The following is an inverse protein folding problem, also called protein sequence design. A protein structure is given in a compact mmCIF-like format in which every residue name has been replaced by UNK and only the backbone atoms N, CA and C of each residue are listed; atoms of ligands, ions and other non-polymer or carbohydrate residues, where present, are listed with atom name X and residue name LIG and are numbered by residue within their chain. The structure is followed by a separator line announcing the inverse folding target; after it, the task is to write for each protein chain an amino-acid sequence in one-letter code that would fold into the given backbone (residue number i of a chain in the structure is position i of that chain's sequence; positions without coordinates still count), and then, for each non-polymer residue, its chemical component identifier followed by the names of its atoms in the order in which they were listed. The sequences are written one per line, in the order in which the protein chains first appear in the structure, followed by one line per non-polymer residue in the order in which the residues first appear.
data_IF_167950832508
#
_entry.id   IF_167950832508
#
_cell.length_a   1.000
_cell.length_b   1.000
_cell.length_c   1.000
_cell.angle_alpha   90.00
_cell.angle_beta   90.00
_cell.angle_gamma   90.00
#
_symmetry.space_group_name_H-M   'P 1'
#
loop_
_entity.id
_entity.type
_entity.pdbx_description
1 polymer ?
#
# COMPACT_ATOMS: atom_id res chain seq x y z
N UNK A 1 1.87 6.46 -12.02
CA UNK A 1 2.99 7.42 -12.63
C UNK A 1 3.48 7.59 -10.93
N UNK A 2 4.24 6.82 -10.59
CA UNK A 2 4.58 6.88 -8.90
C UNK A 2 6.06 7.66 -9.38
N UNK A 3 6.28 8.66 -8.58
CA UNK A 3 7.80 9.15 -8.17
C UNK A 3 8.43 8.56 -6.54
N UNK A 4 9.06 7.56 -6.66
CA UNK A 4 10.27 7.76 -5.35
C UNK A 4 11.00 8.78 -5.79
N UNK A 5 11.70 9.41 -5.20
CA UNK A 5 13.09 10.30 -5.10
C UNK A 5 13.02 10.29 -3.36
N UNK A 6 13.72 9.91 -2.53
CA UNK A 6 14.77 10.12 -2.08
C UNK A 6 15.82 9.23 -1.77
N UNK A 7 17.09 9.19 -2.18
CA UNK A 7 18.21 8.32 -2.14
C UNK A 7 18.86 8.76 -1.02
N UNK A 8 19.14 7.51 0.22
CA UNK A 8 20.07 7.85 1.18
C UNK A 8 21.18 7.64 0.59
N UNK A 9 21.93 8.41 0.08
CA UNK A 9 23.54 7.97 0.13
C UNK A 9 24.28 8.20 1.40
N UNK A 10 24.66 6.79 2.17
CA UNK A 10 25.96 6.66 2.55
C UNK A 10 26.78 7.04 2.12
N UNK A 11 28.03 7.58 2.13
CA UNK A 11 28.99 7.41 2.04
C UNK A 11 30.27 7.67 3.42
N UNK A 12 30.45 6.23 3.82
CA UNK A 12 31.81 6.44 4.65
C UNK A 12 32.98 6.92 4.20
N UNK A 13 33.17 7.87 4.66
CA UNK A 13 34.68 8.61 4.64
C UNK A 13 35.55 8.43 5.77
N UNK A 14 36.72 7.23 5.69
CA UNK A 14 37.17 6.82 6.39
C UNK A 14 38.49 7.50 6.61
N UNK A 15 37.91 9.38 7.49
CA UNK A 15 39.14 9.90 7.95
C UNK A 15 38.48 10.81 8.89
N UNK A 16 38.59 10.72 10.28
CA UNK A 16 38.35 11.72 11.38
C UNK A 16 37.31 11.90 11.57
N UNK A 17 36.19 12.14 12.57
CA UNK A 17 35.55 12.83 13.69
C UNK A 17 34.21 13.08 13.18
N UNK A 18 32.88 12.66 13.55
CA UNK A 18 31.84 12.65 12.73
C UNK A 18 31.51 13.85 13.70
N UNK A 19 31.22 15.35 13.14
CA UNK A 19 30.63 15.82 13.37
C UNK A 19 29.22 15.69 12.60
N UNK A 20 27.89 15.07 13.38
CA UNK A 20 27.03 14.92 12.61
C UNK A 20 26.41 15.99 12.16
N UNK A 21 26.54 16.50 10.59
CA UNK A 21 25.74 17.76 10.70
C UNK A 21 24.31 16.80 9.53
N UNK A 22 22.80 17.18 10.62
CA UNK A 22 21.80 17.13 10.42
C UNK A 22 21.34 17.81 9.13
N UNK A 23 21.73 17.38 8.11
CA UNK A 23 21.10 18.05 6.69
C UNK A 23 19.02 18.06 6.98
N UNK A 24 18.34 19.04 7.33
CA UNK A 24 16.95 19.14 7.15
C UNK A 24 16.26 19.33 5.67
N UNK A 25 16.06 17.91 4.70
CA UNK A 25 15.94 17.94 3.50
C UNK A 25 14.53 17.76 3.15
N UNK A 26 13.86 19.24 3.14
CA UNK A 26 12.45 19.44 2.89
C UNK A 26 12.21 18.23 1.94
N UNK A 27 10.80 17.23 2.03
CA UNK A 27 10.27 16.65 0.70
C UNK A 27 9.94 17.85 -0.26
N UNK A 28 10.21 17.64 -1.16
CA UNK A 28 10.01 18.43 -2.71
C UNK A 28 8.57 18.20 -2.32
N UNK A 29 8.31 19.87 -2.21
CA UNK A 29 6.38 20.22 -2.90
C UNK A 29 6.58 20.67 -3.96
N UNK A 30 5.60 20.24 -4.79
CA UNK A 30 5.50 20.58 -5.90
C UNK A 30 4.60 22.19 -5.79
N UNK A 31 4.66 23.08 -6.71
CA UNK A 31 4.12 24.53 -6.18
C UNK A 31 3.57 24.60 -8.20
N UNK A 32 2.46 25.20 -7.92
CA UNK A 32 1.27 25.48 -9.46
C UNK A 32 0.64 26.98 -8.98
N UNK A 33 1.00 28.39 -10.07
CA UNK A 33 0.21 29.07 -9.60
C UNK A 33 0.36 29.45 -8.36
N UNK A 34 1.43 29.68 -7.24
CA UNK A 34 1.68 30.06 -6.04
C UNK A 34 1.02 29.36 -4.91
N UNK A 35 0.42 28.17 -5.25
CA UNK A 35 -0.50 26.92 -4.85
C UNK A 35 0.42 25.95 -4.61
N UNK A 36 0.01 24.89 -3.68
CA UNK A 36 0.47 23.48 -3.88
C UNK A 36 -0.28 22.76 -4.49
N UNK A 37 0.65 22.28 -5.71
CA UNK A 37 -0.18 21.33 -6.14
C UNK A 37 -0.12 19.73 -5.73
N UNK A 38 -1.26 19.49 -4.80
CA UNK A 38 -0.79 18.15 -4.42
C UNK A 38 -1.67 17.23 -5.40
N UNK A 39 -2.17 16.01 -5.12
CA UNK A 39 -2.50 14.74 -6.17
C UNK A 39 -3.80 15.06 -5.74
N UNK A 40 -4.36 14.97 -4.47
CA UNK A 40 -5.80 15.49 -4.23
C UNK A 40 -6.83 16.91 -5.23
N UNK A 41 -5.94 18.06 -5.33
CA UNK A 41 -6.68 18.92 -5.56
C UNK A 41 -6.69 18.78 -7.04
N UNK A 42 -5.76 17.96 -7.84
CA UNK A 42 -5.71 17.97 -9.33
C UNK A 42 -5.77 16.43 -9.80
N UNK A 43 -6.08 15.48 -9.49
CA UNK A 43 -6.03 13.78 -9.72
C UNK A 43 -7.80 14.07 -9.24
N UNK A 44 -7.83 13.69 -7.49
CA UNK A 44 -9.31 13.39 -6.79
C UNK A 44 -10.28 14.19 -7.14
N UNK A 45 -10.09 15.38 -6.64
CA UNK A 45 -11.36 16.31 -6.67
C UNK A 45 -12.17 16.90 -7.70
N UNK A 46 -11.71 17.12 -9.10
CA UNK A 46 -12.35 17.06 -10.60
C UNK A 46 -13.12 15.27 -10.52
N UNK A 47 -11.93 14.27 -10.47
CA UNK A 47 -13.31 13.04 -10.26
C UNK A 47 -14.24 13.33 -9.26
N UNK A 48 -14.13 13.51 -7.99
CA UNK A 48 -15.65 13.73 -7.44
C UNK A 48 -16.14 14.51 -7.92
N UNK A 49 -16.26 16.10 -8.30
CA UNK A 49 -17.29 16.61 -8.71
C UNK A 49 -18.16 16.01 -10.30
N UNK A 50 -17.73 14.94 -10.83
CA UNK A 50 -18.18 14.50 -12.26
C UNK A 50 -19.63 13.91 -11.55
N UNK A 51 -20.51 13.45 -11.48
CA UNK A 51 -22.04 13.19 -11.49
C UNK A 51 -22.03 11.70 -11.85
N UNK A 52 -21.12 11.76 -12.88
CA UNK A 52 -21.26 9.55 -13.20
C UNK A 52 -20.16 8.94 -12.27
N UNK A 53 -19.24 9.28 -11.33
CA UNK A 53 -18.28 9.33 -10.62
C UNK A 53 -18.68 8.11 -9.46
N UNK A 54 -18.39 6.64 -9.64
CA UNK A 54 -18.84 6.05 -8.18
C UNK A 54 -17.49 5.85 -7.38
N UNK A 55 -16.93 6.88 -6.78
CA UNK A 55 -15.93 6.57 -5.97
C UNK A 55 -16.68 7.10 -4.72
N UNK A 56 -16.11 6.12 -3.91
CA UNK A 56 -16.23 6.33 -2.25
C UNK A 56 -15.05 6.74 -1.36
N UNK A 57 -14.87 7.97 -0.58
CA UNK A 57 -13.75 8.00 0.03
C UNK A 57 -14.11 8.22 1.36
N UNK A 58 -13.04 7.00 1.78
CA UNK A 58 -13.50 7.14 3.87
C UNK A 58 -12.43 7.15 4.33
N UNK A 59 -12.13 8.94 4.89
CA UNK A 59 -11.00 9.20 5.41
C UNK A 59 -11.42 8.77 6.87
N UNK A 60 -9.79 8.32 7.65
CA UNK A 60 -9.72 8.67 8.98
C UNK A 60 -9.75 7.05 9.15
N UNK A 61 -9.50 6.18 8.13
CA UNK A 61 -9.78 4.91 7.84
C UNK A 61 -8.28 4.20 7.55
N UNK A 62 -7.93 3.17 8.25
CA UNK A 62 -6.43 2.36 8.36
C UNK A 62 -6.53 1.08 7.46
N UNK A 63 -5.92 1.05 6.82
CA UNK A 63 -5.91 -0.58 6.17
C UNK A 63 -4.89 -1.23 6.89
N UNK A 64 -5.77 -2.89 7.72
CA UNK A 64 -4.71 -3.58 8.52
C UNK A 64 -4.29 -4.59 8.10
N UNK A 65 -5.36 -5.36 6.90
CA UNK A 65 -4.70 -6.49 6.21
C UNK A 65 -5.60 -6.44 5.03
N UNK A 66 -4.89 -7.38 4.54
CA UNK A 66 -5.97 -7.95 3.12
C UNK A 66 -6.48 -9.33 3.16
N UNK A 67 -7.20 -9.27 2.65
CA UNK A 67 -8.15 -10.71 3.07
C UNK A 67 -8.05 -11.90 1.79
N UNK A 68 -7.55 -12.96 1.95
CA UNK A 68 -7.80 -13.89 0.74
C UNK A 68 -8.66 -15.00 0.57
N UNK A 69 -8.79 -15.67 -0.51
CA UNK A 69 -9.82 -16.74 -0.27
C UNK A 69 -8.75 -17.78 0.10
N UNK A 70 -9.54 -18.87 1.14
CA UNK A 70 -8.77 -19.91 1.38
C UNK A 70 -9.02 -21.05 0.17
N UNK A 71 -10.08 -21.24 -0.71
CA UNK A 71 -10.22 -21.95 -1.19
C UNK A 71 -9.96 -21.82 -2.69
N UNK A 72 -9.54 -20.80 -3.39
CA UNK A 72 -8.55 -19.74 -4.42
C UNK A 72 -7.18 -19.12 -4.13
N UNK A 73 -6.39 -20.47 -4.23
CA UNK A 73 -5.00 -19.13 -4.00
C UNK A 73 -4.53 -18.02 -4.25
N UNK A 74 -4.30 -17.13 -4.22
CA UNK A 74 -4.42 -15.51 -5.35
C UNK A 74 -5.41 -15.17 -5.25
N UNK A 75 -6.28 -15.32 -4.69
CA UNK A 75 -7.57 -14.44 -4.82
C UNK A 75 -7.94 -13.44 -3.31
N UNK A 76 -8.17 -12.05 -3.94
CA UNK A 76 -8.84 -11.13 -2.59
C UNK A 76 -10.20 -10.93 -2.52
N UNK A 77 -10.32 -11.21 -1.19
CA UNK A 77 -11.69 -11.21 -1.12
C UNK A 77 -12.08 -9.92 -0.55
N UNK A 78 -11.35 -9.11 0.41
CA UNK A 78 -11.59 -7.56 0.56
C UNK A 78 -10.10 -7.53 1.50
N UNK A 79 -10.61 -6.28 2.08
CA UNK A 79 -10.01 -5.60 3.00
C UNK A 79 -10.47 -5.36 4.95
N UNK A 80 -9.69 -5.29 5.57
CA UNK A 80 -9.59 -5.11 6.79
C UNK A 80 -9.54 -3.80 7.08
N UNK A 81 -10.79 -2.71 7.30
CA UNK A 81 -9.96 -1.83 8.06
C UNK A 81 -10.06 -1.61 9.63
N UNK A 82 -9.81 -0.36 10.00
CA UNK A 82 -10.21 0.33 11.15
C UNK A 82 -10.49 1.50 10.88
N UNK A 83 -11.89 1.90 11.53
CA UNK A 83 -12.04 3.51 11.77
C UNK A 83 -12.48 3.41 13.22
N UNK A 84 -12.33 4.63 14.04
CA UNK A 84 -12.47 5.37 14.63
C UNK A 84 -12.67 4.41 15.95
N UNK A 85 -11.38 3.36 16.06
CA UNK A 85 -10.97 2.44 16.44
C UNK A 85 -12.00 0.98 16.94
N UNK A 86 -12.92 0.95 15.73
CA UNK A 86 -13.43 -0.44 15.19
C UNK A 86 -12.75 -0.42 13.89
N UNK A 87 -12.99 -2.06 13.84
CA UNK A 87 -12.26 -2.81 12.58
C UNK A 87 -13.28 -3.87 12.61
N UNK A 88 -13.73 -3.31 10.86
CA UNK A 88 -14.18 -4.65 10.05
C UNK A 88 -14.33 -4.70 8.31
N UNK A 89 -14.36 -5.76 8.13
CA UNK A 89 -14.25 -5.69 6.86
C UNK A 89 -14.96 -5.39 5.15
N UNK A 90 -14.44 -5.03 5.11
CA UNK A 90 -14.86 -4.32 3.47
C UNK A 90 -14.62 -5.74 2.18
N UNK A 91 -15.68 -6.08 1.67
CA UNK A 91 -15.26 -6.87 0.75
C UNK A 91 -15.90 -7.00 -0.85
N UNK A 92 -14.87 -7.41 -1.75
CA UNK A 92 -14.99 -6.92 -3.17
C UNK A 92 -16.42 -7.73 -3.97
N UNK A 93 -16.94 -6.80 -4.07
CA UNK A 93 -18.29 -7.32 -5.13
C UNK A 93 -17.57 -8.34 -5.77
N UNK A 94 -18.61 -9.75 -6.20
CA UNK A 94 -18.54 -10.91 -6.77
C UNK A 94 -17.45 -11.26 -7.73
N UNK A 95 -15.90 -11.26 -7.55
CA UNK A 95 -14.85 -11.76 -7.78
C UNK A 95 -14.98 -13.07 -8.72
N UNK A 96 -16.30 -14.04 -9.25
CA UNK A 96 -16.36 -14.79 -9.15
C UNK A 96 -16.95 -14.60 -10.72
N UNK A 97 -17.39 -14.14 -11.59
CA UNK A 97 -17.98 -13.59 -12.65
C UNK A 97 -17.15 -13.11 -13.69
N UNK A 98 -16.18 -13.24 -13.97
CA UNK A 98 -15.69 -12.60 -15.63
C UNK A 98 -16.49 -12.20 -16.14
N UNK A 99 -17.14 -11.12 -15.90
CA UNK A 99 -17.47 -10.48 -17.13
C UNK A 99 -16.95 -9.79 -18.03
N UNK A 100 -16.93 -10.39 -19.37
CA UNK A 100 -16.03 -9.55 -20.14
C UNK A 100 -15.94 -8.17 -20.30
N UNK A 101 -17.12 -7.80 -20.14
CA UNK A 101 -16.92 -6.27 -20.14
C UNK A 101 -16.78 -5.28 -19.21
N UNK A 102 -16.77 -5.98 -17.82
CA UNK A 102 -16.28 -5.49 -16.56
C UNK A 102 -14.61 -5.81 -16.34
N UNK A 103 -13.93 -5.08 -16.30
CA UNK A 103 -12.38 -5.41 -15.15
C UNK A 103 -12.82 -6.13 -13.81
N UNK A 104 -12.09 -7.14 -13.38
CA UNK A 104 -12.35 -8.19 -12.46
C UNK A 104 -11.93 -6.96 -10.45
N UNK A 105 -12.59 -6.92 -10.01
CA UNK A 105 -12.27 -6.13 -8.89
C UNK A 105 -10.75 -6.36 -8.11
N UNK A 106 -10.40 -5.32 -7.79
CA UNK A 106 -8.72 -5.74 -7.41
C UNK A 106 -8.29 -4.28 -6.43
N UNK A 107 -7.35 -4.63 -5.34
CA UNK A 107 -7.25 -4.06 -4.37
C UNK A 107 -5.67 -3.75 -4.84
N UNK A 108 -5.51 -2.42 -4.70
CA UNK A 108 -4.34 -1.55 -4.97
C UNK A 108 -4.10 -0.90 -3.66
N UNK A 109 -2.85 -1.76 -3.21
CA UNK A 109 -2.04 -1.19 -1.94
C UNK A 109 -0.87 -0.21 -2.53
N UNK A 110 -1.36 1.52 -2.28
CA UNK A 110 -1.06 2.66 -2.41
C UNK A 110 -0.40 3.61 -0.93
N UNK A 111 -0.50 2.60 0.19
CA UNK A 111 -0.18 3.54 1.62
C UNK A 111 1.32 3.85 1.62
N UNK A 112 2.35 4.05 0.50
CA UNK A 112 3.55 4.45 0.98
C UNK A 112 4.32 3.53 1.39
N UNK A 113 5.78 3.58 0.84
CA UNK A 113 7.13 2.98 1.70
C UNK A 113 7.00 1.73 2.41
N UNK A 114 7.02 1.98 3.73
CA UNK A 114 6.41 1.84 4.96
C UNK A 114 5.44 1.12 5.24
N UNK A 115 3.78 1.47 4.81
CA UNK A 115 2.67 0.76 5.50
C UNK A 115 2.36 0.00 4.02
N UNK A 116 2.87 -0.03 3.27
CA UNK A 116 2.16 -0.97 1.95
C UNK A 116 3.01 -2.44 2.38
N UNK A 117 4.15 -2.49 2.57
CA UNK A 117 4.50 -3.76 2.73
C UNK A 117 4.63 -3.80 4.38
N UNK A 118 4.01 -3.34 5.49
CA UNK A 118 4.14 -4.14 6.77
C UNK A 118 2.06 -4.12 6.56
N UNK A 119 1.11 -3.62 5.24
CA UNK A 119 -0.09 -4.76 5.24
C UNK A 119 0.11 -6.14 4.89
N UNK A 120 1.26 -5.76 3.56
CA UNK A 120 1.68 -7.38 3.19
C UNK A 120 1.73 -8.28 4.10
N UNK A 121 2.78 -8.14 4.74
CA UNK A 121 3.42 -8.83 5.96
C UNK A 121 1.74 -9.30 7.54
N UNK A 122 1.11 -8.12 7.49
CA UNK A 122 0.37 -8.81 8.39
C UNK A 122 -0.62 -9.54 7.29
N UNK A 123 -0.85 -9.30 6.18
CA UNK A 123 -1.63 -10.18 5.35
C UNK A 123 -0.95 -11.74 5.27
N UNK A 124 -0.05 -11.74 5.60
CA UNK A 124 0.79 -13.39 5.42
C UNK A 124 1.44 -13.38 4.40
N UNK A 125 2.00 -12.18 3.47
CA UNK A 125 2.62 -11.80 2.47
C UNK A 125 3.81 -11.02 2.83
N UNK A 126 5.10 -11.93 2.49
CA UNK A 126 6.38 -11.92 2.49
C UNK A 126 7.61 -12.79 3.05
N UNK A 127 8.52 -12.62 3.74
CA UNK A 127 9.44 -13.37 4.43
C UNK A 127 9.11 -14.19 5.41
N UNK A 128 8.92 -15.29 5.44
CA UNK A 128 8.66 -16.12 6.37
C UNK A 128 9.54 -16.20 7.82
N UNK A 129 9.20 -15.54 8.94
CA UNK A 129 10.50 -15.60 9.98
C UNK A 129 10.14 -16.35 10.73
N UNK A 130 9.91 -17.68 10.52
CA UNK A 130 9.98 -18.70 11.12
C UNK A 130 11.78 -18.84 11.57
N UNK A 131 12.35 -19.14 12.46
CA UNK A 131 13.19 -19.81 12.81
C UNK A 131 13.42 -20.86 12.73
N UNK A 132 14.39 -21.60 11.84
CA UNK A 132 14.39 -22.90 11.40
C UNK A 132 14.45 -23.43 12.78
N UNK A 133 13.57 -23.81 13.58
CA UNK A 133 13.61 -25.35 14.31
C UNK A 133 13.62 -26.33 13.62
N UNK A 134 13.78 -27.04 13.42
CA UNK A 134 13.89 -29.03 12.88
C UNK A 134 12.65 -29.61 12.88
N UNK A 135 11.61 -29.47 12.04
CA UNK A 135 11.28 -30.91 11.73
C UNK A 135 9.69 -30.73 10.90
N UNK A 136 10.10 -30.99 10.07
CA UNK A 136 8.83 -31.42 8.59
C UNK A 136 7.07 -30.94 8.91
N UNK A 137 7.12 -30.50 7.90
CA UNK A 137 6.35 -30.86 6.50
C UNK A 137 6.51 -29.78 5.57
N UNK A 138 7.08 -29.92 4.75
CA UNK A 138 7.03 -29.38 3.38
C UNK A 138 5.46 -29.11 2.76
N UNK A 139 5.17 -28.16 2.35
CA UNK A 139 4.42 -27.81 0.93
C UNK A 139 4.80 -26.38 0.82
N UNK A 140 6.12 -26.07 0.04
CA UNK A 140 5.77 -25.35 -0.51
C UNK A 140 5.47 -25.33 -1.70
N UNK A 141 4.97 -24.15 -2.90
CA UNK A 141 4.80 -24.00 -3.91
C UNK A 141 3.64 -22.54 -4.03
N UNK A 142 4.47 -21.20 -4.45
CA UNK A 142 3.98 -20.13 -5.22
C UNK A 142 5.30 -19.80 -5.49
N UNK A 143 5.46 -19.99 -7.18
CA UNK A 143 6.78 -19.13 -7.61
C UNK A 143 5.81 -18.67 -8.94
N UNK A 144 6.18 -17.44 -8.92
CA UNK A 144 5.32 -16.48 -9.66
C UNK A 144 3.96 -15.62 -9.71
#
# INVERSE_FOLDING_TARGET
ISYLLRNSIVTYSTEQSPAITYYFIFAPVFVQNYARWSSYANCLEPLLQHEDAQVTILPETLVEKVLFDPHKPGFVKGVVVAHKSASFPIWLSNASEANPIHPLPEVILSAGTFESPAILLRSGIGMDLKPQTTDYITVAHCLF
#
